data_IF_688722458667
#
_entry.id   IF_688722458667
#
_cell.length_a   1.000
_cell.length_b   1.000
_cell.length_c   1.000
_cell.angle_alpha   90.00
_cell.angle_beta   90.00
_cell.angle_gamma   90.00
#
_symmetry.space_group_name_H-M   'P 1'
#
loop_
_entity.id
_entity.type
_entity.pdbx_description
1 polymer ?
#
# COMPACT_ATOMS: atom_id res chain seq x y z
N UNK A 1 0.87 -0.28 22.24
CA UNK A 1 -0.11 -1.27 21.84
C UNK A 1 -0.33 -1.65 22.83
N UNK A 2 -1.35 -2.37 24.13
CA UNK A 2 -1.47 -3.44 24.71
C UNK A 2 -2.52 -4.30 24.64
N UNK A 3 -2.74 -4.51 23.36
CA UNK A 3 -3.29 -5.57 23.07
C UNK A 3 -2.34 -6.67 22.71
N UNK A 4 -2.81 -8.04 22.63
CA UNK A 4 -2.38 -9.36 22.32
C UNK A 4 -2.32 -9.15 20.70
N UNK A 5 -0.91 -9.28 20.24
CA UNK A 5 -0.47 -9.72 18.77
C UNK A 5 -0.26 -11.18 18.52
N UNK A 6 -0.66 -11.30 17.67
CA UNK A 6 0.14 -12.66 16.41
C UNK A 6 0.41 -12.31 15.10
N UNK A 7 1.10 -13.17 14.16
CA UNK A 7 1.70 -12.49 12.98
C UNK A 7 1.12 -13.61 12.46
N UNK A 8 0.56 -13.76 11.28
CA UNK A 8 0.73 -14.88 10.33
C UNK A 8 1.51 -14.40 9.22
N UNK A 9 1.38 -15.36 8.24
CA UNK A 9 2.44 -15.21 7.15
C UNK A 9 2.09 -14.54 6.44
N UNK A 10 2.78 -13.40 5.55
CA UNK A 10 2.45 -12.70 4.29
C UNK A 10 1.41 -13.00 3.10
N UNK A 11 0.15 -12.94 3.04
CA UNK A 11 -1.03 -12.92 2.33
C UNK A 11 -1.40 -14.54 2.59
N UNK A 12 -0.53 -15.07 3.53
CA UNK A 12 -1.07 -16.57 3.96
C UNK A 12 -2.88 -16.83 4.53
N UNK A 13 -3.60 -17.35 3.56
CA UNK A 13 -4.98 -17.10 4.56
C UNK A 13 -5.31 -18.64 5.23
N UNK A 14 -4.53 -19.19 4.77
CA UNK A 14 -4.45 -20.47 5.46
C UNK A 14 -3.81 -20.11 7.07
N UNK A 15 -2.88 -19.94 7.17
CA UNK A 15 -2.16 -19.42 8.36
C UNK A 15 -3.06 -18.55 9.31
N UNK A 16 -3.66 -17.56 8.49
CA UNK A 16 -4.38 -17.05 8.99
C UNK A 16 -5.64 -17.62 9.94
N UNK A 17 -6.72 -18.34 9.09
CA UNK A 17 -7.69 -19.03 9.68
C UNK A 17 -7.30 -20.37 10.38
N UNK A 18 -6.02 -20.77 10.59
CA UNK A 18 -5.66 -21.75 11.47
C UNK A 18 -5.56 -20.78 12.97
N UNK A 19 -4.86 -19.83 12.82
CA UNK A 19 -4.91 -18.53 13.88
C UNK A 19 -6.21 -18.51 14.23
N UNK A 20 -7.25 -18.14 13.82
CA UNK A 20 -8.58 -17.93 13.86
C UNK A 20 -9.17 -19.15 14.99
N UNK A 21 -9.14 -20.28 14.11
CA UNK A 21 -10.01 -21.42 14.57
C UNK A 21 -8.97 -21.42 16.01
N UNK A 22 -8.10 -21.30 16.18
CA UNK A 22 -7.16 -21.74 17.48
C UNK A 22 -7.54 -20.99 18.67
N UNK A 23 -7.50 -19.41 18.44
CA UNK A 23 -7.77 -18.37 19.76
C UNK A 23 -8.99 -17.22 19.46
N UNK A 24 -9.83 -17.45 18.20
CA UNK A 24 -11.48 -16.27 18.07
C UNK A 24 -11.59 -16.34 19.31
N UNK A 25 -12.11 -17.72 19.85
CA UNK A 25 -12.81 -18.10 21.22
C UNK A 25 -12.29 -16.97 22.30
N UNK A 26 -11.39 -16.76 22.43
CA UNK A 26 -10.24 -16.88 23.58
C UNK A 26 -10.60 -14.74 23.91
N UNK A 27 -11.41 -13.86 22.79
CA UNK A 27 -11.15 -12.93 22.66
C UNK A 27 -12.59 -12.17 22.36
N UNK A 28 -13.02 -11.29 23.01
CA UNK A 28 -14.35 -10.26 22.78
C UNK A 28 -14.10 -9.75 21.07
N UNK A 29 -13.33 -9.15 21.04
CA UNK A 29 -12.77 -7.96 19.38
C UNK A 29 -11.52 -8.88 18.73
N UNK A 30 -11.45 -9.09 17.69
CA UNK A 30 -10.48 -9.23 17.27
C UNK A 30 -10.36 -8.83 15.89
N UNK A 31 -9.59 -8.23 15.50
CA UNK A 31 -8.66 -7.52 14.67
C UNK A 31 -7.73 -8.25 13.59
N UNK A 32 -8.20 -7.89 12.35
CA UNK A 32 -7.20 -8.24 11.20
C UNK A 32 -6.83 -6.91 10.89
N UNK A 33 -5.38 -6.67 10.77
CA UNK A 33 -4.80 -5.27 10.46
C UNK A 33 -3.69 -6.07 8.99
N UNK A 34 -3.77 -5.35 7.93
CA UNK A 34 -3.43 -5.06 7.10
C UNK A 34 -3.22 -4.20 6.25
N UNK A 35 -1.97 -4.14 5.15
CA UNK A 35 -2.06 -3.03 4.13
C UNK A 35 -2.88 -3.64 2.74
N UNK A 36 -3.53 -2.94 1.79
CA UNK A 36 -4.28 -2.76 0.71
C UNK A 36 -3.19 -3.72 -0.42
N UNK A 37 -1.81 -2.81 -0.69
CA UNK A 37 -1.13 -2.93 -1.29
C UNK A 37 0.37 -2.40 -0.87
N UNK A 38 0.88 -3.32 -0.72
CA UNK A 38 2.19 -4.13 0.48
C UNK A 38 3.55 -2.60 -0.46
N UNK A 39 3.98 -1.95 0.86
CA UNK A 39 4.71 -0.91 0.80
C UNK A 39 6.17 -1.26 -0.13
N UNK A 40 6.31 -2.39 -0.31
CA UNK A 40 7.70 -3.14 0.18
C UNK A 40 7.67 -4.33 -1.46
N UNK A 41 6.96 -4.85 -1.55
CA UNK A 41 6.83 -5.87 -2.70
C UNK A 41 5.78 -5.68 -3.45
N UNK A 42 4.97 -4.91 -3.21
CA UNK A 42 3.96 -4.30 -4.41
C UNK A 42 3.06 -4.69 -4.80
N UNK A 43 2.83 -6.02 -3.91
CA UNK A 43 1.30 -7.27 -4.09
C UNK A 43 0.15 -6.61 -3.08
N UNK A 44 -0.71 -7.18 -3.36
CA UNK A 44 -1.83 -6.72 -2.74
C UNK A 44 -2.50 -7.79 -2.02
N UNK A 45 -3.21 -7.31 -0.56
CA UNK A 45 -3.84 -8.26 -0.06
C UNK A 45 -5.06 -8.67 -0.73
N UNK A 46 -5.03 -9.96 -0.25
CA UNK A 46 -6.61 -10.98 -0.86
C UNK A 46 -7.89 -10.45 -0.30
N UNK A 47 -8.35 -9.09 -0.10
CA UNK A 47 -9.47 -8.47 0.59
C UNK A 47 -10.32 -9.00 0.53
N UNK A 48 -10.66 -9.90 -0.69
CA UNK A 48 -12.24 -10.21 -0.73
C UNK A 48 -11.97 -11.56 -0.01
N UNK A 49 -11.20 -12.25 0.65
CA UNK A 49 -11.20 -13.45 1.43
C UNK A 49 -10.56 -12.82 2.81
N UNK A 50 -10.23 -11.96 3.01
CA UNK A 50 -10.55 -11.50 4.16
C UNK A 50 -11.56 -10.78 4.97
N UNK A 51 -12.68 -9.93 3.77
CA UNK A 51 -13.69 -9.84 3.89
C UNK A 51 -14.76 -11.50 4.44
N UNK A 52 -14.39 -12.79 3.80
CA UNK A 52 -14.87 -13.74 3.81
C UNK A 52 -14.68 -14.34 5.44
N UNK A 53 -13.26 -14.10 5.97
CA UNK A 53 -12.76 -14.64 6.84
C UNK A 53 -13.39 -13.45 8.04
N UNK A 54 -13.94 -12.07 8.00
CA UNK A 54 -14.60 -11.14 9.07
C UNK A 54 -15.58 -11.56 9.15
N UNK A 55 -16.50 -11.93 8.02
CA UNK A 55 -17.57 -12.55 8.50
C UNK A 55 -17.79 -13.84 9.21
N UNK A 56 -17.08 -14.90 8.40
CA UNK A 56 -17.18 -16.37 9.31
C UNK A 56 -17.33 -16.38 10.63
N UNK A 57 -15.86 -15.20 11.36
CA UNK A 57 -15.18 -15.07 12.22
C UNK A 57 -15.83 -14.14 13.56
N UNK A 58 -16.82 -13.22 12.95
CA UNK A 58 -17.03 -12.06 13.57
C UNK A 58 -15.51 -11.17 14.02
N UNK A 59 -15.02 -10.88 13.13
CA UNK A 59 -13.95 -10.00 12.75
C UNK A 59 -14.18 -8.55 12.88
N UNK A 60 -13.06 -7.65 13.12
CA UNK A 60 -12.79 -6.36 12.86
C UNK A 60 -11.82 -6.38 11.88
N UNK A 61 -12.06 -5.19 10.84
CA UNK A 61 -11.07 -5.31 9.41
C UNK A 61 -10.29 -4.08 9.41
N UNK A 62 -9.14 -3.62 9.73
CA UNK A 62 -8.30 -2.63 9.74
C UNK A 62 -7.43 -2.57 8.59
N UNK A 63 -7.72 -1.96 7.02
CA UNK A 63 -7.07 -1.79 6.34
C UNK A 63 -5.87 -0.47 5.65
N UNK A 64 -5.19 -0.40 5.40
CA UNK A 64 -4.25 0.66 5.22
C UNK A 64 -4.23 0.83 3.47
N UNK A 65 -4.50 2.39 3.20
CA UNK A 65 -4.99 1.85 1.95
C UNK A 65 -3.85 2.93 1.36
N UNK A 66 -2.49 3.41 2.12
CA UNK A 66 -1.88 4.34 1.57
C UNK A 66 -1.30 4.56 0.26
N UNK A 67 -1.09 3.29 -0.08
CA UNK A 67 -0.76 2.53 -1.82
C UNK A 67 -1.54 2.60 -2.52
N UNK A 68 -2.66 2.64 -2.18
CA UNK A 68 -4.02 2.32 -3.04
C UNK A 68 -4.72 3.73 -3.37
N UNK A 69 -5.02 4.42 -2.28
CA UNK A 69 -6.08 5.58 -2.19
C UNK A 69 -5.22 6.66 -3.01
N UNK A 70 -6.24 6.81 -4.62
CA UNK A 70 -6.02 7.84 -5.38
C UNK A 70 -5.50 6.85 -6.61
N UNK A 71 -4.75 5.82 -6.45
CA UNK A 71 -4.36 4.79 -7.41
C UNK A 71 -5.01 3.95 -8.34
N UNK A 72 -5.83 3.48 -7.74
CA UNK A 72 -6.95 2.19 -7.78
C UNK A 72 -7.96 2.03 -7.38
N UNK A 73 -8.69 1.56 -7.87
CA UNK A 73 -10.37 1.26 -7.30
C UNK A 73 -11.34 2.48 -8.37
N UNK A 74 -12.80 1.97 -7.91
CA UNK A 74 -13.29 3.14 -8.79
C UNK A 74 -13.34 4.90 -8.55
N UNK A 75 -12.98 5.89 -9.35
CA UNK A 75 -12.62 6.98 -9.13
C UNK A 75 -11.41 7.05 -8.39
N UNK A 76 -10.27 5.90 -8.28
CA UNK A 76 -9.63 6.31 -7.44
C UNK A 76 -9.64 5.87 -5.95
N UNK A 77 -10.72 5.64 -5.50
CA UNK A 77 -10.88 5.20 -3.97
C UNK A 77 -9.99 3.91 -3.10
N UNK A 78 -9.59 2.99 -3.73
CA UNK A 78 -8.71 2.30 -3.20
C UNK A 78 -8.78 0.86 -3.76
N UNK A 79 -8.42 -0.25 -3.23
CA UNK A 79 -8.47 -1.63 -3.67
C UNK A 79 -9.47 -1.81 -2.71
N UNK A 80 -9.91 -1.69 -1.30
CA UNK A 80 -11.30 -1.86 -0.30
C UNK A 80 -12.05 -1.62 -1.28
N UNK A 81 -12.65 -0.48 -2.10
CA UNK A 81 -13.79 0.10 -2.88
C UNK A 81 -13.70 -0.90 -4.09
N UNK A 82 -12.65 -1.37 -4.50
CA UNK A 82 -12.72 -1.99 -5.64
C UNK A 82 -13.39 -3.93 -5.40
N UNK A 83 -12.81 -3.54 -4.56
CA UNK A 83 -13.41 -5.51 -4.11
C UNK A 83 -14.29 -5.39 -2.99
N UNK A 84 -15.31 -4.25 -2.96
CA UNK A 84 -16.13 -4.26 -2.19
C UNK A 84 -16.41 -4.69 -0.66
N UNK A 85 -14.93 -4.33 0.10
CA UNK A 85 -14.40 -5.15 1.23
C UNK A 85 -14.98 -3.80 2.19
N UNK A 86 -15.81 -4.59 3.55
CA UNK A 86 -16.05 -3.48 4.31
C UNK A 86 -15.31 -3.57 5.57
N UNK A 87 -14.46 -2.32 5.71
CA UNK A 87 -13.43 -2.16 6.42
C UNK A 87 -13.90 -1.35 7.86
N UNK A 88 -13.69 -1.78 8.92
CA UNK A 88 -14.28 -1.04 10.61
C UNK A 88 -13.10 -0.10 10.32
N UNK A 89 -12.02 0.00 10.11
CA UNK A 89 -11.23 1.24 9.63
C UNK A 89 -10.56 0.63 8.63
N UNK A 90 -10.24 2.31 7.80
CA UNK A 90 -9.71 2.62 6.36
C UNK A 90 -9.19 3.59 6.85
N UNK A 91 -7.67 3.57 6.50
CA UNK A 91 -6.46 4.56 6.76
C UNK A 91 -5.77 4.98 5.41
N UNK A 92 -5.96 6.05 5.02
CA UNK A 92 -5.20 6.20 3.87
C UNK A 92 -4.41 8.01 4.20
N UNK A 93 -2.86 8.08 3.28
CA UNK A 93 -2.22 8.80 3.29
C UNK A 93 -2.88 10.09 2.45
N UNK A 94 -2.15 11.60 2.44
CA UNK A 94 -2.39 12.45 1.76
C UNK A 94 -0.89 12.33 1.18
N UNK A 95 0.13 12.21 1.62
CA UNK A 95 1.44 12.22 1.29
C UNK A 95 2.16 11.69 -0.21
N UNK A 96 0.92 10.85 0.03
CA UNK A 96 1.48 10.16 -1.25
C UNK A 96 0.57 10.39 -2.97
N UNK A 97 -0.55 9.65 -3.46
CA UNK A 97 -1.08 10.27 -4.82
C UNK A 97 -1.61 11.59 -4.62
N UNK A 98 -1.95 12.29 -3.11
CA UNK A 98 -2.47 13.38 -3.77
C UNK A 98 -1.51 14.52 -3.41
N UNK A 99 -0.48 13.85 -3.01
CA UNK A 99 0.95 15.29 -2.82
C UNK A 99 0.34 16.15 -2.08
N UNK A 100 0.18 15.94 -1.20
CA UNK A 100 -0.41 16.99 0.37
C UNK A 100 0.71 16.28 1.29
N UNK A 101 -0.21 16.15 2.67
CA UNK A 101 -0.02 16.51 3.98
C UNK A 101 -0.90 15.74 5.03
N UNK A 102 -0.51 14.76 5.64
CA UNK A 102 -1.49 14.76 6.47
C UNK A 102 -2.11 12.79 6.04
N UNK A 103 -3.11 12.60 6.32
CA UNK A 103 -3.89 11.15 6.71
C UNK A 103 -5.37 11.71 7.36
N UNK A 104 -6.19 10.18 6.24
CA UNK A 104 -7.47 10.32 7.23
C UNK A 104 -8.10 9.02 7.21
N UNK A 105 -9.03 8.64 8.27
CA UNK A 105 -9.43 7.47 9.07
C UNK A 105 -10.71 7.67 8.22
N UNK A 106 -11.26 6.79 8.02
CA UNK A 106 -12.97 6.45 7.54
C UNK A 106 -13.30 5.30 8.53
N UNK A 107 -14.19 5.06 9.06
CA UNK A 107 -14.76 4.43 10.67
C UNK A 107 -15.73 5.39 10.58
N UNK A 108 -16.93 4.23 11.68
CA UNK A 108 -17.89 4.56 11.85
C UNK A 108 -17.90 5.45 13.52
N UNK A 109 -19.23 6.36 13.34
CA UNK A 109 -19.10 7.05 14.43
C UNK A 109 -18.69 6.40 15.75
N UNK A 110 -18.65 5.53 16.53
CA UNK A 110 -18.68 4.96 18.21
C UNK A 110 -17.15 4.97 17.90
N UNK A 111 -16.05 4.28 17.07
CA UNK A 111 -14.92 4.28 16.95
C UNK A 111 -14.24 5.66 16.77
N UNK A 112 -15.16 6.41 15.90
CA UNK A 112 -14.53 7.81 15.46
C UNK A 112 -14.61 8.58 16.81
N UNK A 113 -15.76 8.43 17.65
CA UNK A 113 -15.97 9.17 18.95
C UNK A 113 -14.50 9.02 19.82
N UNK A 114 -14.59 7.81 19.76
CA UNK A 114 -13.36 6.95 20.74
C UNK A 114 -11.88 7.70 20.02
N UNK A 115 -11.88 7.50 18.77
CA UNK A 115 -10.36 8.03 18.50
C UNK A 115 -10.15 9.88 18.40
N UNK A 116 -10.92 10.00 18.36
CA UNK A 116 -11.20 12.01 18.84
C UNK A 116 -10.68 12.39 20.17
N UNK A 117 -11.41 11.22 21.28
CA UNK A 117 -10.97 11.64 22.57
C UNK A 117 -9.91 10.60 23.23
N UNK A 118 -9.12 9.82 22.21
CA UNK A 118 -7.80 8.92 22.80
C UNK A 118 -6.91 8.49 22.13
N UNK A 119 -7.00 9.03 20.69
CA UNK A 119 -5.79 8.97 19.60
C UNK A 119 -4.89 10.43 20.30
N UNK A 120 -3.91 9.82 21.18
CA UNK A 120 -2.74 10.94 21.21
C UNK A 120 -2.32 11.78 20.31
N UNK A 121 -1.68 10.42 18.44
CA UNK A 121 -1.49 11.36 17.39
C UNK A 121 -2.36 12.29 17.06
N UNK A 122 -3.73 12.33 17.54
CA UNK A 122 -4.97 13.30 17.14
C UNK A 122 -4.60 14.66 18.31
N UNK A 123 -4.96 14.51 19.24
CA UNK A 123 -5.30 15.13 20.39
C UNK A 123 -3.84 16.33 20.38
N UNK A 124 -2.64 15.92 20.35
CA UNK A 124 -1.62 16.45 20.82
C UNK A 124 -0.41 16.73 19.56
N UNK A 125 -1.00 16.76 18.00
CA UNK A 125 -0.60 17.02 16.63
C UNK A 125 -1.42 18.47 16.68
N UNK A 126 -0.53 19.67 16.06
CA UNK A 126 -0.99 20.42 15.13
C UNK A 126 -2.09 20.54 14.03
N UNK A 127 -2.98 21.40 13.65
CA UNK A 127 -3.89 20.86 12.76
C UNK A 127 -3.16 21.08 11.58
N UNK A 128 -3.54 20.51 10.67
CA UNK A 128 -2.87 20.62 9.31
C UNK A 128 -3.10 22.49 8.72
N UNK A 129 -2.21 22.98 8.05
CA UNK A 129 -2.15 24.05 7.30
C UNK A 129 -3.67 23.79 6.16
N UNK A 130 -4.42 24.73 6.05
CA UNK A 130 -5.67 25.47 5.64
C UNK A 130 -5.42 25.19 4.40
N UNK A 131 -4.16 25.18 3.77
CA UNK A 131 -3.85 25.53 2.44
C UNK A 131 -3.51 24.19 1.78
N UNK A 132 -2.95 23.14 3.11
CA UNK A 132 -3.13 21.71 2.59
C UNK A 132 -4.10 20.98 2.64
N UNK A 133 -5.21 21.48 3.56
CA UNK A 133 -6.45 20.75 3.59
C UNK A 133 -7.42 21.30 2.16
N UNK A 134 -7.20 22.25 1.52
CA UNK A 134 -7.98 22.95 -0.09
C UNK A 134 -7.08 22.53 -1.12
N UNK A 135 -6.01 21.83 -1.00
CA UNK A 135 -5.51 21.32 -2.14
C UNK A 135 -5.56 19.67 -1.85
N UNK A 136 -5.68 19.40 -0.93
CA UNK A 136 -6.45 17.68 -0.19
C UNK A 136 -8.05 17.76 -1.47
N UNK A 137 -8.61 18.42 -0.41
CA UNK A 137 -9.89 18.43 -1.09
C UNK A 137 -10.43 18.75 -2.96
N UNK A 138 -9.08 19.84 -3.50
CA UNK A 138 -9.40 19.62 -4.38
C UNK A 138 -8.89 18.31 -5.68
N UNK A 139 -8.04 17.72 -5.37
CA UNK A 139 -7.26 16.30 -5.93
C UNK A 139 -8.63 15.55 -5.91
N UNK A 140 -8.73 15.05 -4.29
CA UNK A 140 -9.37 14.22 -3.88
C UNK A 140 -10.94 14.06 -5.19
N UNK A 141 -11.30 15.76 -5.29
CA UNK A 141 -12.55 15.72 -6.13
C UNK A 141 -12.68 15.23 -7.47
N UNK A 142 -11.16 15.77 -8.01
CA UNK A 142 -10.64 15.25 -9.50
C UNK A 142 -10.47 14.12 -9.70
N UNK A 143 -9.78 13.13 -8.48
CA UNK A 143 -9.44 11.62 -8.95
C UNK A 143 -10.78 10.81 -9.68
N UNK A 144 -12.21 11.00 -9.79
CA UNK A 144 -12.86 10.15 -10.79
C UNK A 144 -12.46 10.68 -11.89
N UNK A 145 -11.96 11.55 -12.03
CA UNK A 145 -11.65 12.05 -13.78
C UNK A 145 -10.32 12.32 -14.16
N UNK A 146 -9.12 11.33 -13.54
CA UNK A 146 -7.99 10.92 -13.87
C UNK A 146 -7.62 9.39 -14.04
N UNK A 147 -8.99 8.67 -14.47
CA UNK A 147 -8.89 7.21 -14.79
C UNK A 147 -7.95 7.23 -16.06
N UNK A 148 -7.84 8.01 -16.63
CA UNK A 148 -6.70 7.52 -18.08
C UNK A 148 -5.47 7.47 -17.52
N UNK A 149 -4.96 8.62 -16.61
CA UNK A 149 -3.94 8.51 -15.77
C UNK A 149 -3.60 6.93 -14.77
N UNK A 150 -4.92 6.39 -14.15
CA UNK A 150 -4.53 5.02 -13.53
C UNK A 150 -4.58 4.20 -14.84
N UNK A 151 -5.36 4.34 -15.60
CA UNK A 151 -5.12 3.17 -16.54
C UNK A 151 -3.68 3.20 -17.49
N UNK A 152 -3.11 4.45 -17.64
CA UNK A 152 -1.65 4.84 -18.04
C UNK A 152 -0.37 4.25 -17.19
N UNK A 153 -0.92 4.12 -15.64
CA UNK A 153 0.04 3.42 -14.65
C UNK A 153 0.37 2.33 -15.00
N UNK A 154 -1.37 1.35 -15.16
CA UNK A 154 -1.43 0.16 -15.42
C UNK A 154 -0.51 -0.43 -16.38
N UNK A 155 -0.39 0.68 -17.64
CA UNK A 155 0.12 -0.15 -18.62
C UNK A 155 1.47 -0.17 -18.63
N UNK A 156 1.72 1.06 -17.61
CA UNK A 156 3.35 1.75 -17.54
C UNK A 156 4.03 -0.08 -16.39
N UNK A 157 2.93 -0.18 -15.54
CA UNK A 157 3.65 -1.60 -14.44
C UNK A 157 3.42 -3.04 -15.10
N UNK A 158 2.64 -3.03 -16.20
CA UNK A 158 2.41 -4.27 -17.07
C UNK A 158 3.37 -4.36 -17.83
N UNK A 159 3.78 -3.27 -18.58
CA UNK A 159 4.40 -3.00 -19.63
C UNK A 159 6.34 -3.55 -18.74
N UNK A 160 6.43 -2.91 -17.81
CA UNK A 160 7.60 -3.39 -17.06
C UNK A 160 7.94 -4.82 -16.82
N UNK A 161 6.81 -5.37 -15.83
CA UNK A 161 6.62 -7.01 -14.93
C UNK A 161 6.28 -7.71 -16.14
N UNK A 162 5.30 -7.54 -17.07
CA UNK A 162 4.58 -8.17 -18.30
C UNK A 162 3.80 -9.00 -17.24
N UNK A 163 3.24 -8.41 -16.25
CA UNK A 163 1.91 -9.11 -15.31
C UNK A 163 0.69 -8.35 -15.42
N UNK A 164 -0.57 -8.68 -15.51
CA UNK A 164 -1.62 -7.82 -15.14
C UNK A 164 -2.14 -7.46 -14.33
N UNK A 165 -1.50 -8.26 -12.79
CA UNK A 165 -1.94 -7.78 -11.57
C UNK A 165 -0.55 -7.31 -10.86
N UNK A 166 0.12 -6.70 -11.70
CA UNK A 166 1.39 -5.83 -10.84
C UNK A 166 0.43 -4.30 -10.61
N UNK A 167 0.87 -3.77 -9.43
CA UNK A 167 0.64 -2.33 -9.31
C UNK A 167 2.19 -1.59 -9.51
N UNK A 168 1.79 -0.25 -9.19
CA UNK A 168 2.89 0.75 -8.95
C UNK A 168 4.36 0.59 -8.69
N UNK A 169 4.11 0.14 -7.86
CA UNK A 169 5.37 -0.51 -7.26
C UNK A 169 5.80 -2.03 -7.42
N UNK A 170 6.88 -2.13 -7.98
CA UNK A 170 7.90 -3.16 -8.83
C UNK A 170 9.09 -3.44 -8.38
N UNK A 171 9.10 -4.57 -7.22
CA UNK A 171 10.60 -5.16 -6.16
C UNK A 171 11.40 -5.54 -7.38
N UNK A 172 12.55 -5.43 -7.71
CA UNK A 172 13.56 -6.07 -8.48
C UNK A 172 14.60 -6.77 -7.73
N UNK A 173 14.24 -7.86 -7.64
CA UNK A 173 15.26 -8.79 -6.21
C UNK A 173 16.48 -8.80 -6.90
N UNK A 174 17.25 -8.60 -5.36
CA UNK A 174 18.98 -8.29 -5.97
C UNK A 174 19.63 -9.37 -4.77
N UNK A 175 18.43 -10.12 -3.60
CA UNK A 175 18.90 -10.69 -2.72
C UNK A 175 19.76 -10.47 -1.38
N UNK A 176 20.96 -10.00 -2.10
CA UNK A 176 22.10 -9.20 -1.20
C UNK A 176 22.26 -7.96 -1.05
N UNK A 177 22.14 -7.08 -0.08
CA UNK A 177 22.49 -5.64 0.43
C UNK A 177 23.30 -4.92 -0.77
N UNK A 178 24.68 -5.78 -1.02
CA UNK A 178 25.27 -5.05 -1.96
C UNK A 178 25.09 -5.23 -2.92
N UNK A 179 24.70 -5.77 -3.58
CA UNK A 179 23.67 -6.27 -4.90
C UNK A 179 22.96 -5.52 -5.56
N UNK A 180 22.04 -5.11 -4.34
CA UNK A 180 20.69 -4.10 -4.21
C UNK A 180 21.84 -2.23 -4.58
N UNK A 181 22.63 -2.13 -3.99
CA UNK A 181 23.33 -0.89 -4.16
C UNK A 181 23.86 -0.75 -4.91
N UNK A 182 24.65 -1.65 -5.56
CA UNK A 182 25.38 -1.79 -7.02
C UNK A 182 24.12 -1.58 -8.23
N UNK A 183 23.08 -2.27 -7.99
CA UNK A 183 21.93 -2.17 -8.52
C UNK A 183 21.41 -0.83 -9.42
N UNK A 184 21.20 -0.04 -7.62
CA UNK A 184 20.60 1.15 -7.91
C UNK A 184 22.04 2.22 -8.38
N UNK A 185 22.75 1.91 -8.49
CA UNK A 185 24.22 3.02 -8.62
C UNK A 185 24.07 2.67 -10.46
N UNK A 186 24.28 1.34 -10.93
CA UNK A 186 23.92 1.70 -12.69
C UNK A 186 22.48 2.13 -13.24
N UNK A 187 21.71 1.92 -12.33
CA UNK A 187 20.34 2.61 -12.87
C UNK A 187 20.48 4.31 -12.67
N UNK A 188 21.07 4.50 -11.44
CA UNK A 188 21.22 6.17 -11.43
C UNK A 188 22.35 7.14 -12.61
N UNK A 189 23.33 5.79 -12.98
CA UNK A 189 23.69 6.11 -13.95
C UNK A 189 23.15 6.52 -15.36
N UNK A 190 22.43 5.53 -15.75
CA UNK A 190 21.30 4.91 -16.73
C UNK A 190 20.15 6.79 -16.85
N UNK A 191 20.21 7.05 -15.47
CA UNK A 191 19.34 8.43 -15.71
C UNK A 191 17.97 7.72 -14.70
N UNK A 192 17.88 7.08 -14.40
CA UNK A 192 16.96 6.16 -13.08
C UNK A 192 17.17 6.51 -11.74
N UNK A 193 16.20 7.22 -11.22
CA UNK A 193 16.80 7.14 -9.82
C UNK A 193 15.21 6.14 -9.07
N UNK A 194 15.97 5.13 -8.27
CA UNK A 194 15.26 3.71 -7.89
C UNK A 194 16.11 3.60 -6.49
N UNK A 195 15.68 3.51 -5.75
CA UNK A 195 16.00 3.09 -4.05
C UNK A 195 16.27 1.60 -3.51
N UNK A 196 17.39 1.67 -3.25
CA UNK A 196 17.70 0.05 -2.95
C UNK A 196 17.26 0.05 -1.37
N UNK A 197 16.54 -1.06 -1.13
CA UNK A 197 16.18 -1.73 -0.13
C UNK A 197 16.29 -3.18 0.48
N UNK A 198 17.40 -2.85 1.73
CA UNK A 198 18.13 -3.71 2.10
C UNK A 198 17.62 -4.65 3.58
N UNK A 199 18.52 -4.84 4.15
CA UNK A 199 18.14 -5.25 5.65
C UNK A 199 18.77 -4.08 6.28
N UNK A 200 18.06 -4.13 8.06
CA UNK A 200 17.06 -4.55 7.86
C UNK A 200 15.59 -4.22 7.59
N UNK A 201 15.40 -3.20 6.78
CA UNK A 201 14.12 -2.95 6.41
C UNK A 201 13.42 -3.73 5.64
N UNK A 202 14.47 -4.96 4.96
CA UNK A 202 13.25 -6.59 5.03
C UNK A 202 14.19 -7.69 5.01
N UNK A 203 13.85 -8.98 5.36
CA UNK A 203 14.76 -9.63 5.62
C UNK A 203 16.09 -10.33 5.03
N UNK A 204 16.54 -10.39 5.40
CA UNK A 204 18.00 -11.03 5.03
C UNK A 204 17.66 -12.21 3.58
N UNK A 205 18.95 -11.79 2.96
CA UNK A 205 18.64 -12.34 1.43
C UNK A 205 17.42 -11.79 0.36
N UNK A 206 16.59 -10.80 1.04
CA UNK A 206 15.38 -10.16 0.14
C UNK A 206 15.63 -8.96 -0.01
N UNK A 207 16.69 -8.63 -0.01
CA UNK A 207 17.35 -7.28 -0.64
C UNK A 207 16.76 -7.19 -2.39
N UNK A 208 16.59 -6.05 -2.65
CA UNK A 208 15.69 -5.42 -3.74
C UNK A 208 15.99 -3.76 -4.10
N UNK A 209 15.67 -3.48 -5.60
CA UNK A 209 15.69 -2.37 -5.58
C UNK A 209 13.93 -1.59 -5.84
N UNK A 210 14.09 -0.97 -4.84
CA UNK A 210 12.16 -0.73 -5.80
C UNK A 210 11.91 -0.14 -6.25
N UNK A 211 11.32 -0.18 -7.57
CA UNK A 211 10.51 1.07 -8.56
C UNK A 211 9.26 1.49 -8.37
N UNK A 212 9.23 2.54 -7.90
CA UNK A 212 7.88 3.42 -8.05
C UNK A 212 7.88 3.95 -9.12
N UNK A 213 6.36 3.79 -9.77
CA UNK A 213 5.97 3.98 -10.93
C UNK A 213 4.77 5.17 -10.50
N UNK A 214 4.83 6.41 -11.88
CA UNK A 214 4.01 7.19 -12.09
C UNK A 214 3.74 7.75 -13.10
N UNK A 215 2.68 8.29 -13.30
CA UNK A 215 1.69 8.37 -14.07
C UNK A 215 1.98 9.60 -15.21
N UNK A 216 3.37 10.13 -14.95
CA UNK A 216 4.06 11.22 -15.86
C UNK A 216 4.80 10.39 -16.64
N UNK A 217 5.59 9.23 -16.53
CA UNK A 217 6.28 8.89 -17.80
C UNK A 217 5.86 8.08 -18.92
N UNK A 218 6.62 8.06 -19.99
CA UNK A 218 6.30 7.29 -20.76
C UNK A 218 6.40 6.30 -21.01
N UNK A 219 6.07 5.66 -22.10
CA UNK A 219 6.37 4.18 -22.38
C UNK A 219 7.64 3.83 -23.20
N UNK A 220 8.67 4.94 -23.66
CA UNK A 220 10.03 4.87 -23.85
C UNK A 220 10.71 4.60 -22.68
N UNK A 221 10.45 5.69 -21.45
CA UNK A 221 11.38 5.56 -20.52
C UNK A 221 11.27 3.75 -20.17
N UNK A 222 10.27 3.06 -19.91
CA UNK A 222 10.04 1.76 -19.77
C UNK A 222 10.60 1.15 -20.46
N UNK A 223 10.64 1.34 -22.05
CA UNK A 223 11.54 0.02 -22.32
C UNK A 223 12.89 0.06 -22.06
N UNK A 224 13.84 2.00 -21.96
CA UNK A 224 14.96 2.49 -21.47
C UNK A 224 15.34 1.31 -20.42
N UNK A 225 14.72 1.82 -19.57
CA UNK A 225 14.56 0.58 -18.09
C UNK A 225 15.06 -0.38 -17.98
N UNK A 226 13.68 -1.09 -19.00
CA UNK A 226 14.44 -2.40 -19.09
C UNK A 226 15.30 -3.11 -19.57
N UNK A 227 16.20 -2.21 -20.42
CA UNK A 227 17.50 -2.81 -21.73
C UNK A 227 18.35 -2.40 -20.49
N UNK A 228 18.42 -1.45 -19.20
CA UNK A 228 19.59 -1.21 -18.43
C UNK A 228 19.31 -2.42 -17.51
N UNK A 229 18.11 -2.98 -17.03
CA UNK A 229 17.59 -4.03 -16.31
C UNK A 229 18.18 -5.65 -17.03
N UNK A 230 17.70 -5.74 -18.61
CA UNK A 230 18.65 -6.59 -18.74
C UNK A 230 19.97 -6.54 -18.40
N UNK A 231 20.78 -5.62 -19.00
CA UNK A 231 22.21 -5.58 -18.58
C UNK A 231 22.76 -5.71 -17.60
N UNK A 232 22.07 -5.55 -16.34
CA UNK A 232 22.35 -5.94 -14.88
C UNK A 232 22.35 -7.42 -14.36
N UNK A 233 21.70 -7.96 -15.20
CA UNK A 233 21.35 -9.31 -14.56
C UNK A 233 22.17 -10.28 -14.90
#
# INVERSE_FOLDING_TARGET
CKAEWQRFNHNDMDHLERLLVRHREHYRNVWIVTESIFSMDGDCAPLATLQALKTKYDLKLYVDEAHAFGVCGPGGRGLAAATGTDCDILVATLGKAIASQGAFVITDGEIREFLVNRLRTLIFSTALPPISLRWSDYVIRRLPQMEPWREHLNLLSHRLTGSPSSTHIVPLMAGENHRAIEMSKKFREAGFWVMPIRYPTVPQGKARVRVSLNAALNTGAIVKFKEVWNSIG
#
